data_IF_419170979893
#
_entry.id   IF_419170979893
#
_cell.length_a   1.000
_cell.length_b   1.000
_cell.length_c   1.000
_cell.angle_alpha   90.00
_cell.angle_beta   90.00
_cell.angle_gamma   90.00
#
_symmetry.space_group_name_H-M   'P 1'
#
loop_
_entity.id
_entity.type
_entity.pdbx_description
1 polymer ?
#
# COMPACT_ATOMS: atom_id res chain seq x y z
N UNK A 1 -14.14 90.30 12.19
CA UNK A 1 -13.28 89.08 12.08
C UNK A 1 -13.70 88.25 13.00
N UNK A 2 -14.24 88.27 13.76
CA UNK A 2 -14.41 87.01 14.77
C UNK A 2 -16.00 86.04 14.77
N UNK A 3 -16.72 86.72 13.90
CA UNK A 3 -18.08 86.10 13.48
C UNK A 3 -18.03 84.99 12.63
N UNK A 4 -17.09 85.07 11.76
CA UNK A 4 -16.55 84.09 10.25
C UNK A 4 -16.13 83.03 10.92
N UNK A 5 -15.31 82.64 11.81
CA UNK A 5 -14.67 81.80 12.36
C UNK A 5 -15.85 80.42 13.00
N UNK A 6 -16.56 80.87 13.63
CA UNK A 6 -17.43 80.35 14.31
C UNK A 6 -18.51 79.25 13.34
N UNK A 7 -18.74 79.86 12.25
CA UNK A 7 -19.88 79.13 11.64
C UNK A 7 -18.94 78.15 10.57
N UNK A 8 -17.81 78.44 10.24
CA UNK A 8 -17.21 77.29 9.45
C UNK A 8 -17.01 76.29 10.26
N UNK A 9 -16.64 76.08 11.81
CA UNK A 9 -16.63 75.45 12.44
C UNK A 9 -17.62 74.45 12.81
N UNK A 10 -19.10 74.63 12.66
CA UNK A 10 -20.26 73.99 13.21
C UNK A 10 -20.69 73.35 11.80
N UNK A 11 -19.52 73.84 10.21
CA UNK A 11 -20.05 73.20 9.34
C UNK A 11 -19.52 72.13 8.80
N UNK A 12 -18.36 72.16 9.39
CA UNK A 12 -17.24 70.68 9.44
C UNK A 12 -17.61 69.99 10.58
N UNK A 13 -18.84 70.07 11.49
CA UNK A 13 -18.85 69.13 12.59
C UNK A 13 -19.99 68.50 12.28
N UNK A 14 -21.19 68.97 11.34
CA UNK A 14 -22.07 68.24 10.89
C UNK A 14 -22.02 67.28 9.51
N UNK A 15 -20.91 67.52 8.53
CA UNK A 15 -20.58 66.54 7.67
C UNK A 15 -20.12 65.28 8.39
N UNK A 16 -19.70 65.34 9.59
CA UNK A 16 -18.59 63.71 10.22
C UNK A 16 -19.60 62.96 10.90
N UNK A 17 -21.52 63.35 11.04
CA UNK A 17 -22.30 62.46 11.82
C UNK A 17 -23.12 62.02 11.06
N UNK A 18 -22.71 62.21 9.33
CA UNK A 18 -23.35 61.23 8.42
C UNK A 18 -22.72 60.10 7.73
N UNK A 19 -21.77 59.81 7.91
CA UNK A 19 -20.80 58.50 7.52
C UNK A 19 -20.33 57.41 8.79
N UNK A 20 -21.50 57.22 9.30
CA UNK A 20 -21.40 56.51 10.46
C UNK A 20 -22.35 55.27 10.11
N UNK A 21 -23.10 55.10 9.11
CA UNK A 21 -24.01 53.98 9.07
C UNK A 21 -23.52 53.25 7.56
N UNK A 22 -22.27 52.54 7.46
CA UNK A 22 -22.37 51.78 6.61
C UNK A 22 -22.31 50.39 7.12
N UNK A 23 -23.32 49.76 7.03
CA UNK A 23 -23.41 48.24 7.94
C UNK A 23 -21.77 47.59 7.77
N UNK A 24 -21.23 46.87 8.58
CA UNK A 24 -19.88 46.16 8.16
C UNK A 24 -19.86 45.24 7.19
N UNK A 25 -18.69 45.30 6.37
CA UNK A 25 -18.89 44.15 5.51
C UNK A 25 -19.04 42.70 6.47
N UNK A 26 -20.26 42.07 5.50
CA UNK A 26 -20.35 40.59 6.53
C UNK A 26 -19.11 40.30 6.22
N UNK A 27 -18.76 39.12 7.65
CA UNK A 27 -17.34 38.34 7.43
C UNK A 27 -17.51 37.78 5.89
N UNK A 28 -16.21 37.58 5.26
CA UNK A 28 -16.27 36.71 4.24
C UNK A 28 -16.29 35.38 4.74
N UNK A 29 -17.05 34.54 4.33
CA UNK A 29 -17.11 32.71 4.56
C UNK A 29 -16.28 32.60 5.14
N UNK A 30 -15.48 32.26 5.91
CA UNK A 30 -14.36 31.11 6.68
C UNK A 30 -14.55 30.63 5.88
N UNK A 31 -13.78 30.21 4.71
CA UNK A 31 -13.07 28.96 3.91
C UNK A 31 -12.89 27.91 4.79
N UNK A 32 -13.69 27.12 4.90
CA UNK A 32 -12.85 26.00 6.45
C UNK A 32 -11.55 25.35 5.76
N UNK A 33 -10.83 25.35 6.56
CA UNK A 33 -9.30 24.85 6.68
C UNK A 33 -9.56 23.21 5.78
N UNK A 34 -10.85 22.67 5.71
CA UNK A 34 -10.56 21.49 4.92
C UNK A 34 -10.67 21.65 3.44
N UNK A 35 -11.00 22.81 2.83
CA UNK A 35 -11.00 23.21 1.39
C UNK A 35 -9.97 23.52 1.13
N UNK A 36 -8.86 24.02 1.69
CA UNK A 36 -7.54 23.78 1.60
C UNK A 36 -6.49 22.81 1.36
N UNK A 37 -6.60 21.63 2.28
CA UNK A 37 -5.88 20.11 1.71
C UNK A 37 -6.08 19.87 0.26
N UNK A 38 -5.27 18.69 -0.30
CA UNK A 38 -4.96 18.38 -1.54
C UNK A 38 -6.53 17.21 -1.31
N UNK A 39 -6.86 16.64 -2.49
CA UNK A 39 -8.09 16.09 -2.28
C UNK A 39 -7.59 14.53 -3.48
N UNK A 40 -7.51 14.30 -2.48
CA UNK A 40 -7.06 12.62 -3.06
C UNK A 40 -8.27 11.64 -3.61
N UNK A 41 -8.03 10.66 -4.42
CA UNK A 41 -8.78 9.97 -4.63
C UNK A 41 -8.70 8.36 -4.65
N UNK A 42 -9.14 7.50 -4.57
CA UNK A 42 -8.98 5.76 -4.63
C UNK A 42 -9.78 5.73 -5.85
N UNK A 43 -9.02 4.89 -6.80
CA UNK A 43 -10.02 3.49 -7.65
C UNK A 43 -9.18 2.41 -7.74
N UNK A 44 -9.97 1.22 -7.09
CA UNK A 44 -9.48 0.17 -7.35
C UNK A 44 -10.05 -0.28 -7.91
N UNK A 45 -9.42 -1.72 -8.43
CA UNK A 45 -9.91 -2.61 -9.10
C UNK A 45 -10.95 -3.94 -8.25
N UNK A 46 -10.56 -4.01 -7.45
CA UNK A 46 -10.80 -5.01 -6.18
C UNK A 46 -11.81 -4.44 -4.88
N UNK A 47 -12.11 -5.32 -4.50
CA UNK A 47 -12.77 -4.71 -2.78
C UNK A 47 -11.26 -4.40 -1.78
N UNK A 48 -11.44 -3.25 -1.36
CA UNK A 48 -10.68 -3.19 -0.03
C UNK A 48 -10.05 -4.01 0.84
N UNK A 49 -11.00 -5.03 1.10
CA UNK A 49 -10.94 -6.36 2.14
C UNK A 49 -9.58 -7.19 1.38
N UNK A 50 -9.39 -7.02 0.40
CA UNK A 50 -8.45 -7.60 -0.56
C UNK A 50 -6.74 -6.79 -0.83
N UNK A 51 -5.68 -7.31 0.25
CA UNK A 51 -4.82 -6.94 0.81
C UNK A 51 -4.10 -5.58 -0.18
N UNK A 52 -4.06 -6.06 -1.40
CA UNK A 52 -2.91 -4.70 -2.37
C UNK A 52 -3.90 -3.59 -2.18
N UNK A 53 -4.91 -3.90 -1.98
CA UNK A 53 -6.06 -2.35 -2.50
C UNK A 53 -6.38 -1.93 -1.07
N UNK A 54 -6.27 -2.84 0.30
CA UNK A 54 -6.35 -2.42 1.49
C UNK A 54 -5.37 -1.78 1.92
N UNK A 55 -3.80 -1.90 1.56
CA UNK A 55 -2.67 -1.59 2.02
C UNK A 55 -2.75 -0.37 1.77
N UNK A 56 -3.05 0.32 0.52
CA UNK A 56 -3.15 1.51 -0.34
C UNK A 56 -4.10 2.47 0.59
N UNK A 57 -5.74 1.53 0.47
CA UNK A 57 -6.73 2.69 1.36
C UNK A 57 -6.07 2.99 2.30
N UNK A 58 -5.87 1.86 3.63
CA UNK A 58 -5.02 2.47 4.80
C UNK A 58 -4.29 3.32 4.89
N UNK A 59 -3.29 3.52 3.71
CA UNK A 59 -2.77 4.59 4.08
C UNK A 59 -3.33 6.25 3.56
N UNK A 60 -3.63 5.86 2.93
CA UNK A 60 -4.23 7.28 2.07
C UNK A 60 -5.41 7.79 3.66
N UNK A 61 -6.28 6.58 3.54
CA UNK A 61 -7.50 6.67 5.00
C UNK A 61 -6.27 7.40 6.26
N UNK A 62 -5.09 7.00 6.60
CA UNK A 62 -4.45 7.39 7.80
C UNK A 62 -4.09 9.01 7.17
N UNK A 63 -3.73 9.20 6.51
CA UNK A 63 -3.18 10.72 5.58
C UNK A 63 -4.46 11.73 5.92
N UNK A 64 -5.72 11.11 5.91
CA UNK A 64 -7.21 12.33 5.85
C UNK A 64 -7.13 12.19 7.61
N UNK A 65 -7.24 11.00 7.92
CA UNK A 65 -7.42 11.33 10.39
C UNK A 65 -6.25 12.13 10.08
N UNK A 66 -5.17 12.11 9.32
CA UNK A 66 -4.09 12.75 10.26
C UNK A 66 -3.97 14.27 9.90
N UNK A 67 -5.60 14.53 8.68
CA UNK A 67 -5.61 16.10 8.43
C UNK A 67 -4.29 17.10 7.03
N UNK A 68 -3.92 15.35 6.75
CA UNK A 68 -3.20 16.06 5.45
C UNK A 68 -4.05 15.91 4.28
N UNK A 69 -4.79 15.68 3.55
CA UNK A 69 -5.58 15.52 2.62
C UNK A 69 -6.80 15.25 2.98
N UNK A 70 -7.86 15.65 1.71
CA UNK A 70 -9.02 14.84 1.62
C UNK A 70 -8.98 13.93 1.25
N UNK A 71 -9.99 12.35 1.40
CA UNK A 71 -10.34 11.22 0.80
C UNK A 71 -11.34 10.75 0.92
N UNK A 72 -11.69 10.68 -0.60
CA UNK A 72 -12.98 9.43 -1.11
C UNK A 72 -11.83 8.34 -2.14
N UNK A 73 -13.06 7.70 -2.10
CA UNK A 73 -12.64 6.20 -2.81
C UNK A 73 -13.77 5.81 -3.41
N UNK A 74 -13.90 5.00 -4.43
CA UNK A 74 -14.41 3.76 -5.08
C UNK A 74 -13.87 2.55 -5.35
N UNK A 75 -14.21 1.30 -4.67
CA UNK A 75 -13.43 -0.42 -4.80
C UNK A 75 -14.74 -1.21 -5.69
N UNK A 76 -14.19 -2.28 -5.85
CA UNK A 76 -14.91 -3.57 -6.69
C UNK A 76 -15.29 -2.60 -8.13
N UNK A 77 -14.54 -1.81 -8.93
CA UNK A 77 -14.46 -1.45 -10.02
C UNK A 77 -14.44 -2.16 -11.25
N UNK A 78 -13.50 -3.41 -10.65
CA UNK A 78 -13.53 -4.46 -11.91
C UNK A 78 -12.46 -4.15 -13.10
N UNK A 79 -12.43 -5.11 -13.99
CA UNK A 79 -11.56 -4.83 -15.02
C UNK A 79 -12.43 -4.76 -16.39
N UNK A 80 -13.78 -5.16 -16.43
CA UNK A 80 -14.69 -5.07 -17.45
C UNK A 80 -14.54 -3.36 -18.37
N UNK A 81 -13.99 -2.89 -17.99
CA UNK A 81 -14.17 -1.10 -18.62
C UNK A 81 -14.62 0.23 -17.61
N UNK A 82 -15.08 0.02 -16.58
CA UNK A 82 -15.70 0.88 -15.60
C UNK A 82 -14.61 1.99 -15.23
N UNK A 83 -13.71 1.07 -15.20
CA UNK A 83 -12.46 2.26 -14.49
C UNK A 83 -11.88 3.26 -15.62
N UNK A 84 -11.97 3.35 -17.01
CA UNK A 84 -11.60 4.45 -18.08
C UNK A 84 -13.09 5.48 -17.51
N UNK A 85 -13.75 4.91 -17.17
CA UNK A 85 -15.29 5.96 -17.36
C UNK A 85 -15.12 6.77 -16.13
N UNK A 86 -14.96 6.16 -14.81
CA UNK A 86 -14.90 6.20 -13.70
C UNK A 86 -13.54 7.21 -13.28
N UNK A 87 -12.47 7.00 -13.68
CA UNK A 87 -11.47 8.33 -13.86
C UNK A 87 -11.67 9.44 -14.31
N UNK A 88 -12.44 8.99 -15.73
CA UNK A 88 -13.22 10.26 -16.05
C UNK A 88 -13.97 11.35 -15.52
N UNK A 89 -14.85 10.29 -15.04
CA UNK A 89 -16.01 11.23 -14.61
C UNK A 89 -15.45 11.76 -13.28
N UNK A 90 -14.23 11.37 -12.44
CA UNK A 90 -13.45 11.85 -11.12
C UNK A 90 -13.24 13.17 -11.33
N UNK A 91 -12.09 12.87 -12.76
CA UNK A 91 -11.36 14.17 -13.31
C UNK A 91 -11.91 15.01 -13.46
N UNK A 92 -12.93 14.94 -14.09
CA UNK A 92 -13.90 16.11 -14.69
C UNK A 92 -14.77 16.97 -13.52
N UNK A 93 -15.51 16.04 -12.85
CA UNK A 93 -16.31 16.67 -12.00
C UNK A 93 -15.99 17.08 -10.69
N UNK A 94 -14.40 16.40 -10.25
CA UNK A 94 -14.29 16.81 -8.90
C UNK A 94 -12.59 17.00 -8.63
N UNK A 95 -11.85 16.84 -10.00
CA UNK A 95 -10.87 17.44 -10.40
C UNK A 95 -9.82 17.35 -9.24
N UNK A 96 -9.51 15.51 -8.51
CA UNK A 96 -8.88 15.16 -7.51
C UNK A 96 -6.67 15.94 -7.78
N UNK A 97 -6.56 16.02 -6.97
CA UNK A 97 -5.34 16.50 -6.91
C UNK A 97 -4.05 14.95 -7.35
N UNK A 98 -4.17 13.95 -6.55
CA UNK A 98 -4.35 12.86 -6.94
C UNK A 98 -4.99 11.38 -7.06
N UNK A 99 -4.95 10.62 -7.97
CA UNK A 99 -5.35 9.22 -8.04
C UNK A 99 -4.51 8.42 -7.55
N UNK A 100 -5.03 7.66 -7.09
CA UNK A 100 -4.27 6.10 -6.55
C UNK A 100 -5.00 4.55 -6.62
N UNK A 101 -4.41 4.09 -6.69
CA UNK A 101 -4.75 2.55 -7.37
C UNK A 101 -4.06 1.58 -7.63
N UNK A 102 -4.99 0.36 -8.59
CA UNK A 102 -4.31 -0.55 -8.84
C UNK A 102 -4.31 -0.10 -11.05
N UNK A 103 -3.57 -0.42 -11.61
CA UNK A 103 -3.66 -0.24 -13.25
C UNK A 103 -3.37 -1.57 -13.83
N UNK A 104 -3.11 -2.67 -13.48
CA UNK A 104 -2.71 -4.44 -13.54
C UNK A 104 -3.85 -4.30 -15.06
N UNK A 105 -4.50 -5.07 -14.18
CA UNK A 105 -6.03 -5.19 -15.59
C UNK A 105 -6.42 -3.82 -16.38
N UNK A 106 -5.91 -2.66 -16.25
CA UNK A 106 -6.69 -1.73 -16.88
C UNK A 106 -5.80 -0.75 -17.36
N UNK A 107 -4.71 -0.78 -17.66
CA UNK A 107 -3.46 -0.30 -18.15
C UNK A 107 -3.64 0.64 -19.29
N UNK A 108 -4.22 0.29 -19.82
CA UNK A 108 -4.58 1.35 -21.39
C UNK A 108 -5.77 2.51 -20.75
N UNK A 109 -6.75 1.79 -19.63
CA UNK A 109 -7.47 2.74 -19.47
C UNK A 109 -6.63 3.89 -17.92
N UNK A 110 -5.96 4.00 -17.38
CA UNK A 110 -5.37 4.46 -16.29
C UNK A 110 -4.40 5.31 -17.32
N UNK A 111 -3.81 4.91 -18.28
CA UNK A 111 -2.87 5.80 -19.04
C UNK A 111 -3.41 6.61 -20.20
N UNK A 112 -4.91 6.01 -20.52
CA UNK A 112 -5.65 7.45 -21.82
C UNK A 112 -6.08 8.05 -20.48
N UNK A 113 -6.92 7.79 -19.45
CA UNK A 113 -7.39 9.16 -18.69
C UNK A 113 -5.84 10.11 -18.37
N UNK A 114 -4.85 9.45 -17.66
CA UNK A 114 -3.97 10.09 -17.38
C UNK A 114 -3.17 11.00 -18.19
N UNK A 115 -2.80 10.99 -19.23
CA UNK A 115 -3.01 11.59 -20.65
C UNK A 115 -4.18 12.54 -21.01
N UNK A 116 -5.24 12.44 -20.83
CA UNK A 116 -6.29 13.23 -20.98
C UNK A 116 -6.13 14.39 -19.77
N UNK A 117 -5.99 14.28 -18.39
CA UNK A 117 -5.67 15.36 -17.69
C UNK A 117 -4.88 15.26 -16.77
N UNK A 118 -3.58 15.91 -17.68
CA UNK A 118 -1.72 16.31 -17.25
C UNK A 118 -1.63 16.87 -16.11
N UNK A 119 -2.84 17.86 -15.14
CA UNK A 119 -2.46 18.16 -14.07
C UNK A 119 -3.20 17.47 -12.81
N UNK A 120 -3.25 16.38 -12.89
CA UNK A 120 -3.89 15.23 -11.80
C UNK A 120 -2.36 14.34 -11.76
N UNK A 121 -1.83 14.06 -10.63
CA UNK A 121 -1.15 12.89 -10.46
C UNK A 121 -2.07 11.58 -10.47
N UNK A 122 -1.28 10.59 -11.32
CA UNK A 122 -2.14 9.28 -11.21
C UNK A 122 -0.65 8.66 -10.97
N UNK A 123 -1.41 7.39 -9.65
CA UNK A 123 -0.11 6.89 -8.82
C UNK A 123 -0.69 5.66 -8.58
N UNK A 124 -0.24 4.95 -9.73
CA UNK A 124 -0.50 3.53 -10.01
C UNK A 124 0.10 2.29 -9.60
N UNK A 125 -0.57 1.24 -8.76
CA UNK A 125 0.17 -0.20 -8.80
C UNK A 125 0.46 -0.82 -10.66
N UNK A 126 1.67 -1.13 -10.64
CA UNK A 126 1.81 -1.31 -12.38
C UNK A 126 2.68 -2.18 -12.71
N UNK A 127 2.21 -3.04 -13.76
CA UNK A 127 3.62 -4.09 -14.29
C UNK A 127 4.07 -3.40 -15.40
N UNK A 128 3.95 -2.00 -15.89
CA UNK A 128 4.42 -1.36 -16.99
C UNK A 128 5.19 0.00 -15.79
N UNK A 129 6.49 0.20 -17.10
CA UNK A 129 7.11 1.78 -16.49
C UNK A 129 5.93 3.21 -16.54
N UNK A 130 6.60 4.22 -15.94
CA UNK A 130 5.68 5.48 -15.50
C UNK A 130 5.56 5.95 -17.17
N UNK A 131 4.76 6.71 -17.42
CA UNK A 131 4.30 7.66 -18.39
C UNK A 131 4.09 8.81 -18.28
N UNK A 132 5.09 9.37 -19.01
CA UNK A 132 4.48 11.19 -18.86
C UNK A 132 3.53 11.77 -19.69
N UNK A 133 2.76 12.57 -18.95
CA UNK A 133 3.58 13.55 -17.76
C UNK A 133 3.33 13.53 -16.48
N UNK A 134 2.48 12.41 -16.16
CA UNK A 134 1.77 12.12 -14.72
C UNK A 134 1.29 10.63 -14.38
N UNK A 135 1.87 9.81 -14.90
CA UNK A 135 1.43 8.86 -14.77
C UNK A 135 3.11 7.96 -13.85
N UNK A 136 2.87 8.60 -12.42
CA UNK A 136 3.55 7.62 -11.64
C UNK A 136 3.08 5.72 -11.41
N UNK A 137 3.87 5.05 -11.44
CA UNK A 137 3.79 3.61 -10.66
C UNK A 137 4.61 3.41 -9.65
N UNK A 138 3.95 2.18 -8.82
CA UNK A 138 4.79 1.33 -8.10
C UNK A 138 4.55 -0.05 -7.97
N UNK A 139 4.87 -0.67 -7.12
CA UNK A 139 4.72 -2.04 -6.89
C UNK A 139 4.97 -2.75 -5.60
N UNK A 140 4.67 -3.52 -4.91
CA UNK A 140 5.05 -4.24 -3.28
C UNK A 140 6.24 -5.19 -3.33
N UNK A 141 6.84 -4.25 -3.72
CA UNK A 141 8.36 -4.53 -3.14
C UNK A 141 8.66 -5.24 -2.16
N UNK A 142 7.99 -6.01 -1.38
CA UNK A 142 8.06 -6.92 -0.17
C UNK A 142 8.89 -8.30 -0.21
N UNK A 143 9.94 -8.40 -1.71
CA UNK A 143 10.93 -9.28 -1.33
C UNK A 143 12.04 -10.05 -0.20
N UNK A 144 11.86 -8.34 0.33
CA UNK A 144 12.69 -8.60 1.36
C UNK A 144 12.86 -9.11 2.43
N UNK A 145 11.38 -8.57 3.18
CA UNK A 145 10.53 -9.39 4.07
C UNK A 145 10.55 -10.64 3.86
N UNK A 146 9.94 -10.83 2.46
CA UNK A 146 9.42 -12.37 2.47
C UNK A 146 10.65 -13.32 2.32
N UNK A 147 12.05 -12.67 2.12
CA UNK A 147 13.19 -13.41 2.44
C UNK A 147 13.17 -13.64 4.07
N UNK A 148 12.78 -12.68 4.56
CA UNK A 148 12.83 -12.85 6.19
C UNK A 148 12.15 -14.16 6.74
N UNK A 149 10.95 -13.72 6.25
CA UNK A 149 10.32 -15.34 6.61
C UNK A 149 9.92 -16.14 5.93
N UNK A 150 11.23 -16.78 5.10
CA UNK A 150 11.81 -17.43 4.30
C UNK A 150 13.23 -18.44 5.59
N UNK A 151 13.81 -17.52 6.01
CA UNK A 151 14.72 -18.10 7.42
C UNK A 151 13.75 -18.66 8.19
N UNK A 152 13.05 -17.80 8.88
CA UNK A 152 12.20 -18.25 9.91
C UNK A 152 11.31 -19.51 9.70
N UNK A 153 10.83 -19.66 8.66
CA UNK A 153 9.96 -21.13 8.18
C UNK A 153 10.80 -21.86 7.81
N UNK A 154 12.28 -21.81 7.35
CA UNK A 154 13.47 -22.76 7.40
C UNK A 154 13.89 -23.69 8.36
N UNK A 155 13.59 -22.52 9.77
CA UNK A 155 13.96 -23.00 11.09
C UNK A 155 12.97 -23.61 11.67
N UNK A 156 11.68 -23.45 11.38
CA UNK A 156 10.55 -23.81 12.67
C UNK A 156 10.18 -25.33 11.51
N UNK A 157 10.33 -25.55 10.36
CA UNK A 157 10.01 -27.12 9.71
C UNK A 157 10.41 -27.63 10.60
N UNK A 158 10.01 -28.80 10.97
CA UNK A 158 9.85 -30.12 11.49
C UNK A 158 10.50 -31.36 10.38
N UNK A 159 9.17 -30.83 9.60
CA UNK A 159 9.21 -31.82 8.09
C UNK A 159 10.33 -32.33 7.33
N UNK A 160 10.64 -30.55 7.01
CA UNK A 160 11.39 -30.16 6.13
C UNK A 160 10.96 -30.07 4.52
N UNK A 161 9.19 -29.77 5.05
CA UNK A 161 8.19 -29.43 3.46
C UNK A 161 7.22 -28.66 3.65
N UNK A 162 7.98 -27.15 3.32
CA UNK A 162 7.17 -25.88 3.57
C UNK A 162 6.49 -25.91 2.35
N UNK A 163 5.02 -25.44 2.85
CA UNK A 163 3.65 -24.83 1.38
C UNK A 163 3.43 -23.41 1.52
N UNK A 164 3.56 -22.98 0.07
CA UNK A 164 3.27 -21.48 -0.32
C UNK A 164 2.34 -21.75 -1.27
N UNK A 165 1.05 -20.98 -1.17
CA UNK A 165 -0.52 -20.50 -1.88
C UNK A 165 -0.15 -19.32 -2.21
N UNK A 166 0.12 -19.34 -3.78
CA UNK A 166 0.14 -17.76 -4.56
C UNK A 166 -1.00 -17.56 -5.36
N UNK A 167 -1.28 -16.18 -6.06
CA UNK A 167 -2.48 -16.17 -6.74
C UNK A 167 -2.25 -16.59 -7.96
N UNK A 168 -2.05 -15.35 -8.83
CA UNK A 168 -1.48 -15.55 -10.74
C UNK A 168 -0.07 -15.49 -10.46
N UNK A 169 0.34 -16.51 -11.46
CA UNK A 169 1.83 -16.65 -11.22
C UNK A 169 2.86 -15.80 -12.10
N UNK A 170 2.33 -14.35 -12.00
CA UNK A 170 3.12 -12.77 -12.63
C UNK A 170 4.30 -12.42 -11.99
N UNK A 171 5.47 -11.63 -12.49
CA UNK A 171 6.53 -11.22 -11.72
C UNK A 171 6.51 -10.95 -10.68
N UNK A 172 5.13 -10.05 -9.91
CA UNK A 172 5.28 -9.86 -8.53
C UNK A 172 5.27 -10.86 -7.70
N UNK A 173 4.03 -11.92 -7.80
CA UNK A 173 4.28 -13.05 -6.93
C UNK A 173 5.34 -13.78 -6.89
N UNK A 174 5.85 -13.87 -8.23
CA UNK A 174 7.13 -14.84 -8.25
C UNK A 174 8.07 -14.30 -7.52
N UNK A 175 8.32 -13.19 -7.52
CA UNK A 175 9.47 -12.09 -6.58
C UNK A 175 9.16 -12.30 -5.68
N UNK A 176 7.91 -12.64 -4.72
CA UNK A 176 7.91 -12.57 -3.63
C UNK A 176 8.30 -13.88 -2.63
N UNK A 177 7.69 -15.02 -4.10
CA UNK A 177 7.78 -16.39 -3.76
C UNK A 177 9.43 -17.05 -3.82
N UNK A 178 10.02 -16.94 -4.88
CA UNK A 178 11.30 -16.61 -4.55
C UNK A 178 12.07 -16.56 -3.88
N UNK A 179 11.92 -14.96 -2.94
CA UNK A 179 12.77 -14.52 -1.83
C UNK A 179 12.27 -15.30 -0.89
N UNK A 180 11.05 -16.23 -0.56
CA UNK A 180 10.95 -16.59 1.18
C UNK A 180 11.50 -18.13 0.26
N UNK A 181 11.89 -18.38 -0.93
CA UNK A 181 12.41 -20.11 -1.31
C UNK A 181 14.33 -19.45 -0.62
N UNK A 182 14.31 -18.86 -1.29
CA UNK A 182 15.76 -18.17 -1.15
C UNK A 182 16.18 -18.02 0.03
N UNK A 183 15.31 -17.56 1.21
CA UNK A 183 15.62 -17.27 3.00
C UNK A 183 15.43 -18.86 3.11
N UNK A 184 14.21 -19.72 2.73
CA UNK A 184 14.17 -21.31 3.87
C UNK A 184 15.62 -22.04 2.93
N UNK A 185 15.54 -21.83 2.22
CA UNK A 185 16.83 -22.89 1.55
C UNK A 185 18.55 -22.64 2.04
N UNK A 186 18.35 -21.22 2.31
CA UNK A 186 19.84 -20.51 3.67
C UNK A 186 19.87 -21.44 4.84
N UNK A 187 18.92 -21.38 5.38
CA UNK A 187 18.45 -22.17 6.75
C UNK A 187 18.71 -23.41 6.68
N UNK A 188 17.62 -23.75 6.04
CA UNK A 188 17.94 -25.38 5.71
C UNK A 188 17.72 -25.93 3.69
N UNK A 189 18.96 -26.02 3.43
CA UNK A 189 19.13 -26.56 2.17
C UNK A 189 18.30 -27.47 1.39
N UNK A 190 17.87 -28.37 2.29
CA UNK A 190 17.20 -29.52 2.07
C UNK A 190 15.63 -29.61 1.86
N UNK A 191 15.51 -29.03 2.15
CA UNK A 191 13.84 -28.39 2.52
C UNK A 191 12.94 -28.32 1.26
N UNK A 192 12.07 -29.16 0.69
CA UNK A 192 10.98 -28.76 -0.22
C UNK A 192 10.15 -27.54 0.06
N UNK A 193 9.87 -26.99 -0.61
CA UNK A 193 8.93 -26.00 -1.12
C UNK A 193 7.86 -26.50 -2.53
N UNK A 194 6.71 -26.80 -1.61
CA UNK A 194 5.32 -26.71 -2.11
C UNK A 194 4.69 -25.34 -2.77
N UNK A 195 4.49 -24.98 -4.45
CA UNK A 195 4.42 -23.77 -4.68
C UNK A 195 2.76 -24.35 -5.14
N UNK A 196 2.22 -23.77 -4.90
CA UNK A 196 0.70 -23.73 -5.51
C UNK A 196 -0.03 -22.72 -5.95
N UNK A 197 0.00 -22.08 -7.52
CA UNK A 197 -0.75 -20.89 -7.66
C UNK A 197 -2.73 -21.07 -7.98
N UNK A 198 -3.45 -20.24 -7.04
CA UNK A 198 -4.94 -20.38 -7.24
C UNK A 198 -5.62 -20.03 -8.74
N UNK A 199 -4.56 -19.03 -9.73
CA UNK A 199 -5.20 -18.52 -11.00
C UNK A 199 -6.22 -17.54 -10.46
N UNK A 200 -6.35 -16.73 -9.50
CA UNK A 200 -7.35 -16.08 -9.12
C UNK A 200 -6.31 -14.76 -7.73
N UNK A 201 -6.62 -13.66 -7.65
CA UNK A 201 -6.49 -12.52 -7.02
C UNK A 201 -6.89 -13.11 -6.28
N UNK A 202 -8.27 -13.46 -5.81
CA UNK A 202 -9.22 -13.70 -4.34
C UNK A 202 -9.91 -14.18 -4.92
N UNK A 203 -9.67 -15.68 -4.16
CA UNK A 203 -10.49 -16.35 -3.97
C UNK A 203 -10.10 -18.08 -2.63
N UNK A 204 -10.26 -17.21 -1.46
CA UNK A 204 -10.07 -17.75 0.09
C UNK A 204 -10.45 -19.23 -0.33
N UNK A 205 -11.58 -19.58 -0.86
CA UNK A 205 -11.52 -21.52 -0.48
C UNK A 205 -10.40 -22.06 -1.10
N UNK A 206 -11.12 -21.68 -2.74
CA UNK A 206 -9.64 -22.16 -3.85
C UNK A 206 -8.21 -22.28 -3.09
N UNK A 207 -7.49 -20.95 -2.29
CA UNK A 207 -6.58 -20.79 -1.27
C UNK A 207 -6.18 -22.09 0.03
N UNK A 208 -7.64 -22.13 0.77
CA UNK A 208 -7.54 -23.28 1.77
C UNK A 208 -7.62 -24.46 1.58
N UNK A 209 -8.73 -25.09 -0.16
CA UNK A 209 -8.29 -25.83 -0.56
C UNK A 209 -6.69 -26.72 -1.03
N UNK A 210 -6.20 -26.26 -1.57
CA UNK A 210 -4.43 -25.80 -2.29
C UNK A 210 -3.68 -25.86 -0.84
N UNK A 211 -3.42 -25.02 0.32
CA UNK A 211 -3.02 -25.15 1.31
C UNK A 211 -3.47 -26.38 2.23
N UNK A 212 -4.41 -27.22 2.02
CA UNK A 212 -4.55 -28.61 2.92
C UNK A 212 -4.01 -30.02 2.13
N UNK A 213 -4.02 -29.55 0.55
CA UNK A 213 -3.37 -30.76 -0.41
C UNK A 213 -1.89 -30.71 0.55
N UNK A 214 -1.24 -29.46 0.57
CA UNK A 214 0.06 -29.41 0.35
C UNK A 214 0.13 -29.96 1.65
N UNK A 215 -0.57 -29.76 3.15
CA UNK A 215 -0.39 -29.99 4.59
C UNK A 215 -0.53 -31.97 4.31
N UNK A 216 -1.62 -32.29 3.66
CA UNK A 216 -1.60 -33.52 3.47
C UNK A 216 -0.33 -34.30 2.54
N UNK A 217 0.66 -33.62 1.65
CA UNK A 217 1.66 -34.02 1.42
C UNK A 217 2.95 -33.70 2.26
N UNK A 218 3.21 -33.65 3.39
CA UNK A 218 3.68 -33.22 4.85
C UNK A 218 4.10 -31.85 4.86
N UNK A 219 3.57 -30.88 4.42
CA UNK A 219 3.81 -29.08 4.90
C UNK A 219 3.11 -29.00 5.96
N UNK A 220 4.56 -28.99 6.58
CA UNK A 220 4.01 -28.38 8.32
C UNK A 220 4.30 -26.80 8.48
N UNK A 221 4.74 -26.14 7.81
CA UNK A 221 4.36 -24.43 7.53
C UNK A 221 4.09 -24.22 6.30
N UNK A 222 3.20 -23.04 6.23
CA UNK A 222 2.32 -22.50 5.28
C UNK A 222 3.44 -21.06 5.43
N UNK A 223 3.51 -20.25 4.05
CA UNK A 223 2.96 -19.02 3.54
C UNK A 223 2.02 -18.80 3.03
N UNK A 224 0.76 -17.97 3.58
CA UNK A 224 -0.05 -17.23 3.22
C UNK A 224 -0.14 -16.32 2.28
N UNK A 225 0.56 -16.19 0.69
CA UNK A 225 0.72 -14.85 -0.08
C UNK A 225 -1.21 -14.40 -0.10
N UNK A 226 -1.98 -15.88 0.03
CA UNK A 226 -3.23 -15.32 -0.34
C UNK A 226 -4.25 -15.75 0.95
N UNK A 227 -5.49 -15.14 1.36
CA UNK A 227 -6.28 -15.57 2.62
C UNK A 227 -6.76 -16.70 1.86
N UNK A 228 -7.13 -17.35 2.93
CA UNK A 228 -7.83 -18.89 3.38
C UNK A 228 -6.86 -19.76 4.13
N UNK A 229 -5.21 -19.83 2.90
CA UNK A 229 -4.69 -20.46 3.75
C UNK A 229 -3.82 -20.39 5.21
N UNK A 230 -3.84 -19.06 5.66
CA UNK A 230 -3.82 -18.95 7.44
C UNK A 230 -5.05 -20.24 8.36
N UNK A 231 -6.27 -19.98 7.51
CA UNK A 231 -7.72 -20.73 8.19
C UNK A 231 -6.65 -22.18 8.49
N UNK A 232 -6.42 -22.78 6.88
CA UNK A 232 -6.08 -24.14 6.59
C UNK A 232 -4.98 -24.10 7.89
N UNK A 233 -4.16 -23.50 7.78
CA UNK A 233 -2.81 -23.91 9.10
C UNK A 233 -3.28 -23.82 10.36
N UNK A 234 -4.19 -22.68 11.13
CA UNK A 234 -5.04 -22.78 11.95
C UNK A 234 -5.57 -24.07 12.56
N UNK A 235 -6.00 -24.60 11.40
CA UNK A 235 -7.13 -25.90 11.42
C UNK A 235 -6.18 -27.04 12.16
N UNK A 236 -4.76 -27.05 11.32
CA UNK A 236 -3.88 -28.31 11.56
C UNK A 236 -3.02 -27.82 12.49
N UNK A 237 -3.19 -26.74 13.25
CA UNK A 237 -2.20 -26.77 14.51
C UNK A 237 -0.50 -26.11 13.44
N UNK A 238 -0.48 -25.80 13.00
CA UNK A 238 0.66 -25.31 11.86
C UNK A 238 1.17 -23.69 11.99
N UNK A 239 2.09 -23.76 11.75
CA UNK A 239 2.92 -22.23 11.75
C UNK A 239 2.28 -21.71 10.58
N UNK A 240 2.25 -20.19 10.28
CA UNK A 240 2.20 -19.42 9.08
C UNK A 240 2.34 -18.29 9.16
N UNK A 241 2.97 -17.88 8.12
CA UNK A 241 3.62 -16.36 7.56
C UNK A 241 2.35 -15.93 6.68
N UNK A 242 1.43 -14.64 7.29
CA UNK A 242 0.71 -13.79 6.24
C UNK A 242 1.61 -13.07 5.29
N UNK A 243 0.79 -12.34 4.75
CA UNK A 243 1.26 -11.22 3.20
C UNK A 243 0.67 -10.46 3.41
N UNK A 244 1.54 -9.08 2.33
CA UNK A 244 1.05 -7.74 2.67
C UNK A 244 0.70 -6.70 4.27
N UNK A 245 -0.01 -7.66 5.03
CA UNK A 245 -0.26 -7.01 6.44
C UNK A 245 -0.24 -7.63 7.22
N UNK A 246 0.13 -7.45 8.68
CA UNK A 246 0.34 -8.45 9.95
C UNK A 246 -1.36 -8.48 10.15
N UNK A 247 -1.29 -9.66 9.94
CA UNK A 247 -2.65 -10.66 9.89
C UNK A 247 -2.47 -11.92 11.29
N UNK A 248 -1.79 -11.42 12.40
CA UNK A 248 -1.26 -12.31 13.56
C UNK A 248 -3.02 -12.25 13.74
N UNK A 249 -3.70 -11.59 14.14
CA UNK A 249 -5.30 -11.74 14.44
C UNK A 249 -6.20 -12.88 13.71
N UNK A 250 -5.83 -13.28 12.75
CA UNK A 250 -6.27 -14.41 12.35
C UNK A 250 -5.69 -15.98 12.99
N UNK A 251 -4.80 -15.69 13.57
CA UNK A 251 -4.69 -17.24 14.19
C UNK A 251 -3.42 -16.73 15.18
N UNK A 252 -3.25 -16.28 16.38
CA UNK A 252 -2.36 -15.29 17.22
C UNK A 252 -1.52 -16.56 17.63
N UNK A 253 -1.56 -18.04 17.45
CA UNK A 253 -1.15 -18.99 18.02
C UNK A 253 0.11 -19.49 17.09
N UNK A 254 -0.71 -19.34 15.57
CA UNK A 254 0.29 -19.88 14.73
C UNK A 254 0.96 -19.11 14.10
N UNK A 255 0.08 -18.09 13.25
CA UNK A 255 0.62 -16.54 12.71
C UNK A 255 1.75 -15.59 13.17
N UNK A 256 2.65 -16.33 12.30
CA UNK A 256 4.51 -16.17 13.43
C UNK A 256 4.94 -14.24 12.81
N UNK A 257 4.67 -14.34 11.74
CA UNK A 257 5.26 -13.34 11.08
C UNK A 257 4.32 -12.84 10.31
N UNK A 258 5.14 -12.39 9.11
CA UNK A 258 4.41 -11.99 7.26
C UNK A 258 5.03 -10.68 7.09
N UNK A 259 5.48 -10.72 5.56
CA UNK A 259 5.90 -9.61 4.80
C UNK A 259 4.70 -8.47 4.83
N UNK A 260 4.99 -7.12 5.69
CA UNK A 260 3.99 -6.40 5.84
C UNK A 260 4.44 -5.51 4.42
N UNK A 261 3.55 -4.66 3.79
CA UNK A 261 3.49 -3.86 3.00
C UNK A 261 3.41 -2.41 3.49
N UNK A 262 4.00 -1.31 3.72
CA UNK A 262 3.74 0.12 4.08
C UNK A 262 3.67 1.22 2.97
N UNK A 263 2.48 1.14 2.59
CA UNK A 263 1.99 2.61 1.37
C UNK A 263 2.50 4.35 2.35
N UNK A 264 2.57 4.47 3.29
CA UNK A 264 2.93 5.77 4.00
C UNK A 264 3.89 6.73 3.55
N UNK A 265 5.32 5.73 3.01
CA UNK A 265 5.96 6.72 2.93
C UNK A 265 6.15 7.02 1.01
N UNK A 266 5.39 6.26 0.81
CA UNK A 266 4.11 6.96 -1.12
C UNK A 266 3.91 7.74 -1.02
N UNK A 267 2.55 7.95 0.11
CA UNK A 267 1.55 8.38 0.43
C UNK A 267 2.60 10.24 0.75
N UNK A 268 2.81 9.76 1.40
CA UNK A 268 3.57 11.24 2.12
C UNK A 268 4.44 12.10 1.23
N UNK A 269 5.23 11.23 -0.22
CA UNK A 269 6.03 11.48 -0.74
C UNK A 269 5.19 12.23 -2.01
N UNK A 270 4.24 11.89 -2.52
CA UNK A 270 3.14 12.40 -3.12
C UNK A 270 2.05 13.59 -2.73
N UNK A 271 1.98 13.61 -1.48
CA UNK A 271 1.49 14.81 -0.82
C UNK A 271 2.69 15.68 -0.44
N UNK A 272 3.38 15.76 -0.52
CA UNK A 272 4.92 16.71 -0.48
C UNK A 272 5.20 17.26 -2.07
N UNK A 273 5.57 16.08 -3.10
CA UNK A 273 5.30 16.41 -4.34
C UNK A 273 3.96 17.69 -5.29
N UNK A 274 2.75 17.52 -4.84
CA UNK A 274 1.34 17.34 -4.96
C UNK A 274 1.69 18.90 -4.27
N UNK A 275 1.95 19.18 -3.14
CA UNK A 275 1.51 20.56 -2.39
C UNK A 275 2.62 21.43 -3.06
N UNK A 276 3.30 20.65 -3.56
CA UNK A 276 5.00 21.49 -4.21
C UNK A 276 4.19 21.81 -5.60
N UNK A 277 3.39 21.61 -6.49
CA UNK A 277 3.80 21.50 -7.45
C UNK A 277 4.52 21.02 -8.44
N UNK A 278 5.11 20.15 -8.04
CA UNK A 278 6.45 19.40 -8.43
C UNK A 278 6.58 18.02 -9.18
N UNK A 279 5.05 17.01 -8.96
CA UNK A 279 4.39 16.02 -8.85
C UNK A 279 5.16 15.94 -10.91
N UNK A 280 5.75 14.52 -10.99
CA UNK A 280 5.84 14.12 -12.24
C UNK A 280 5.76 12.62 -12.57
N UNK A 281 5.64 12.14 -13.96
CA UNK A 281 5.77 10.38 -14.18
C UNK A 281 7.31 10.27 -13.31
N UNK A 282 6.99 9.08 -12.76
CA UNK A 282 7.86 8.30 -11.75
C UNK A 282 8.10 7.02 -11.09
N UNK A 283 8.88 6.26 -11.05
CA UNK A 283 8.99 4.95 -10.43
C UNK A 283 9.43 5.21 -8.89
N UNK A 284 8.31 4.47 -8.27
CA UNK A 284 8.33 4.77 -6.55
C UNK A 284 8.63 3.66 -5.99
N UNK A 285 9.33 2.41 -7.18
CA UNK A 285 9.49 1.22 -6.45
C UNK A 285 10.44 1.36 -5.01
N UNK A 286 11.93 2.12 -4.87
CA UNK A 286 11.83 2.57 -3.72
C UNK A 286 11.44 2.90 -2.59
N UNK A 287 9.94 3.40 -2.43
CA UNK A 287 9.37 3.76 -1.53
C UNK A 287 8.38 2.67 -0.72
N UNK A 288 8.88 1.59 -1.91
CA UNK A 288 8.08 0.02 -1.04
C UNK A 288 8.84 -1.03 -0.84
N UNK A 289 10.21 -0.30 -0.69
CA UNK A 289 11.45 -1.11 0.17
C UNK A 289 11.80 -0.96 1.54
N UNK A 290 12.53 -2.32 2.08
CA UNK A 290 12.64 -1.97 3.70
C UNK A 290 13.71 -0.56 4.03
N UNK A 291 14.46 -0.11 3.13
CA UNK A 291 15.22 1.10 3.60
C UNK A 291 14.95 2.45 3.04
N UNK A 292 13.43 2.99 3.12
CA UNK A 292 12.77 3.78 2.89
C UNK A 292 11.44 3.62 4.07
N UNK A 293 11.53 2.57 4.53
CA UNK A 293 10.47 1.93 5.18
C UNK A 293 8.96 1.60 4.21
N UNK A 294 8.91 1.32 3.62
CA UNK A 294 7.99 0.81 2.63
C UNK A 294 7.91 -0.52 2.83
N UNK A 295 8.25 -1.66 3.28
CA UNK A 295 8.55 -2.98 3.62
C UNK A 295 8.79 -3.30 5.20
N UNK A 296 8.44 -4.39 6.32
CA UNK A 296 9.01 -4.76 7.03
C UNK A 296 8.61 -6.28 7.63
N UNK A 297 9.10 -6.77 8.17
CA UNK A 297 8.78 -8.12 8.91
C UNK A 297 7.42 -8.12 9.88
N UNK A 298 6.17 -8.42 9.73
CA UNK A 298 5.54 -8.27 10.88
C UNK A 298 6.10 -8.36 12.57
N UNK A 299 5.35 -7.84 13.08
CA UNK A 299 6.00 -8.53 14.78
C UNK A 299 5.88 -9.67 15.15
N UNK A 300 6.31 -9.96 16.05
CA UNK A 300 6.45 -11.50 16.11
C UNK A 300 5.16 -12.50 17.18
N UNK A 301 4.50 -11.21 18.32
CA UNK A 301 3.19 -11.31 18.89
C UNK A 301 3.60 -12.13 19.82
N UNK A 302 5.09 -12.43 20.38
CA UNK A 302 5.44 -13.65 21.57
C UNK A 302 5.32 -15.15 20.92
N UNK A 303 5.81 -14.96 19.44
CA UNK A 303 5.87 -16.73 19.20
C UNK A 303 7.08 -16.86 18.55
N UNK A 304 8.69 -15.58 18.60
CA UNK A 304 9.95 -15.67 18.60
C UNK A 304 10.31 -16.65 19.23
N UNK A 305 9.64 -17.28 20.91
CA UNK A 305 10.11 -17.89 21.34
C UNK A 305 10.18 -19.84 20.99
N UNK A 306 9.27 -19.60 19.83
CA UNK A 306 9.10 -20.58 19.11
C UNK A 306 10.11 -20.89 17.95
N UNK A 307 10.57 -19.97 17.57
CA UNK A 307 11.90 -20.23 16.65
C UNK A 307 12.80 -20.38 17.04
N UNK A 308 14.03 -21.26 16.44
CA UNK A 308 15.37 -21.35 16.73
C UNK A 308 15.98 -20.16 17.05
N UNK A 309 16.55 -20.36 18.14
CA UNK A 309 17.45 -18.55 18.86
C UNK A 309 18.69 -17.91 18.05
N UNK A 310 19.18 -19.25 17.16
CA UNK A 310 20.27 -18.59 16.07
C UNK A 310 19.68 -18.19 14.93
N UNK A 311 18.75 -19.23 14.33
CA UNK A 311 17.74 -18.64 13.16
C UNK A 311 16.77 -17.15 13.42
N UNK A 312 16.11 -16.93 14.73
CA UNK A 312 16.15 -15.42 15.59
C UNK A 312 17.23 -14.75 15.41
N UNK A 313 18.57 -15.15 15.53
CA UNK A 313 19.47 -13.89 15.63
C UNK A 313 19.93 -13.83 14.07
N UNK A 314 20.16 -14.59 13.20
CA UNK A 314 20.35 -14.50 11.53
C UNK A 314 18.76 -14.08 11.32
N UNK A 315 18.00 -14.03 11.53
CA UNK A 315 16.76 -12.86 11.25
C UNK A 315 17.22 -11.60 11.45
N UNK A 316 17.43 -11.17 12.74
CA UNK A 316 17.66 -9.66 13.31
C UNK A 316 18.97 -9.17 12.20
N UNK A 317 19.85 -10.42 12.35
CA UNK A 317 20.96 -9.64 11.37
C UNK A 317 20.71 -9.11 10.00
N UNK A 318 20.17 -9.88 9.29
CA UNK A 318 19.48 -10.30 7.83
C UNK A 318 19.09 -8.58 7.36
N UNK A 319 17.94 -8.33 8.80
CA UNK A 319 17.14 -7.09 8.32
C UNK A 319 18.22 -6.06 9.16
N UNK A 320 19.04 -6.35 9.54
CA UNK A 320 19.57 -4.92 9.84
C UNK A 320 20.64 -4.88 8.73
N UNK A 321 21.19 -5.67 8.04
CA UNK A 321 22.00 -5.73 6.76
C UNK A 321 21.44 -4.98 5.90
N UNK A 322 20.05 -5.96 5.54
CA UNK A 322 19.12 -5.42 3.88
C UNK A 322 18.70 -3.53 4.80
N UNK A 323 18.31 -2.94 5.57
CA UNK A 323 17.99 -1.54 5.95
C UNK A 323 19.72 -0.85 6.19
N UNK A 324 20.64 -1.48 6.56
CA UNK A 324 22.03 -0.91 6.01
C UNK A 324 22.38 -0.91 4.60
N UNK A 325 21.65 -1.61 3.50
CA UNK A 325 22.42 -1.65 2.15
C UNK A 325 23.26 -2.98 2.35
N UNK A 326 23.89 -3.62 3.11
CA UNK A 326 25.04 -4.74 3.12
C UNK A 326 24.69 -6.14 2.33
N UNK A 327 23.24 -6.41 2.93
CA UNK A 327 22.65 -7.30 2.14
C UNK A 327 21.86 -6.98 1.37
N UNK A 328 21.80 -7.66 -0.12
CA UNK A 328 20.51 -7.66 -0.96
C UNK A 328 20.09 -8.98 -1.78
N UNK A 329 18.92 -8.30 -1.32
CA UNK A 329 17.91 -10.03 -1.28
C UNK A 329 17.88 -10.01 -2.69
N UNK A 330 17.84 -10.93 -3.75
CA UNK A 330 17.85 -11.62 -4.79
C UNK A 330 15.85 -11.10 -5.50
N UNK A 331 16.27 -10.45 -6.55
CA UNK A 331 14.61 -10.35 -7.35
C UNK A 331 14.55 -11.59 -8.37
N UNK A 332 13.82 -12.63 -8.43
CA UNK A 332 13.77 -13.43 -9.34
C UNK A 332 12.16 -13.51 -9.56
N UNK A 333 11.58 -13.33 -10.98
CA UNK A 333 10.59 -13.09 -11.27
C UNK A 333 10.14 -14.10 -12.08
N UNK A 334 10.80 -15.19 -12.40
CA UNK A 334 10.73 -15.82 -13.16
C UNK A 334 9.28 -17.33 -12.11
N UNK A 335 8.88 -17.87 -12.43
CA UNK A 335 8.20 -19.07 -12.20
C UNK A 335 8.67 -20.04 -11.30
N UNK A 336 8.24 -20.06 -10.12
CA UNK A 336 9.11 -20.65 -9.01
C UNK A 336 9.28 -22.25 -9.60
N UNK A 337 10.40 -22.92 -9.62
CA UNK A 337 10.50 -24.47 -10.56
C UNK A 337 9.95 -25.21 -9.59
N UNK A 338 8.67 -25.79 -9.91
CA UNK A 338 7.97 -27.16 -9.39
C UNK A 338 6.46 -26.31 -9.27
N UNK A 339 6.54 -25.07 -9.61
CA UNK A 339 5.20 -24.52 -9.28
C UNK A 339 4.08 -25.40 -10.00
N UNK A 340 3.08 -25.72 -9.25
CA UNK A 340 1.69 -26.23 -9.90
C UNK A 340 0.60 -25.35 -9.61
#
# INVERSE_FOLDING_TARGET
>A
MKHLRLVLVVILMLTVFLAACQPAPAPAPEESMEDELPFFYGAFATPIEEPWDGVIHAALQKAADEGKIRYEYQDDIGYAGDMERILREISEDKKPDAIFGDAFGNEEAVRRVGAEYPEIAFVFGSGLGPAEPNVAVFDNWIHEPAYLSGLLAGGLTETGTIGVVGGHPVPEVNRIVNAFIDGVKEVNPDATVLVTFINSWFDPAAAKEAALAQVDSGADVLFAERFGVIEAAVENGLFAFGAMSDQNELGPEYVVSGPVWNMTPTVEYIINQVNAGSFTAQDLKDFSMVGKGGASLAPFHGLDAKVPADVLALVKQREQEIKDGLFRVNIAEETPAGAQ
#
